data_IF_656959423037
#
_entry.id   IF_656959423037
#
_cell.length_a   1.000
_cell.length_b   1.000
_cell.length_c   1.000
_cell.angle_alpha   90.00
_cell.angle_beta   90.00
_cell.angle_gamma   90.00
#
_symmetry.space_group_name_H-M   'P 1'
#
loop_
_entity.id
_entity.type
_entity.pdbx_description
1 polymer ?
#
# COMPACT_ATOMS: atom_id res chain seq x y z
N UNK A 1 -16.04 -22.97 23.64
CA UNK A 1 -15.00 -23.49 23.74
C UNK A 1 -14.27 -21.87 24.06
N UNK A 2 -13.14 -21.71 25.15
CA UNK A 2 -12.51 -20.94 24.84
C UNK A 2 -11.00 -20.86 24.06
N UNK A 3 -11.73 -19.66 23.13
CA UNK A 3 -10.41 -19.64 22.22
C UNK A 3 -9.56 -18.76 22.84
N UNK A 4 -7.96 -19.03 22.17
CA UNK A 4 -6.47 -18.45 22.76
C UNK A 4 -6.73 -17.33 21.94
N UNK A 5 -6.69 -15.81 22.53
CA UNK A 5 -6.80 -14.87 21.94
C UNK A 5 -5.17 -14.02 21.26
N UNK A 6 -5.79 -13.59 20.09
CA UNK A 6 -4.58 -13.15 19.19
C UNK A 6 -4.29 -11.59 19.35
N UNK A 7 -2.73 -11.54 19.67
CA UNK A 7 -2.55 -9.94 19.72
C UNK A 7 -1.70 -9.59 18.06
N UNK A 8 -2.14 -8.22 17.67
CA UNK A 8 -1.63 -7.85 16.47
C UNK A 8 -1.04 -6.71 16.72
N UNK A 9 -0.10 -6.59 16.55
CA UNK A 9 1.39 -5.23 16.60
C UNK A 9 1.38 -4.51 15.08
N UNK A 10 0.52 -3.81 15.51
CA UNK A 10 0.29 -2.61 14.05
C UNK A 10 -0.95 -2.31 13.81
N UNK A 11 -2.06 -1.56 13.50
CA UNK A 11 -3.17 -1.43 13.53
C UNK A 11 -3.15 -0.45 11.44
N UNK A 12 -2.27 -0.58 11.04
CA UNK A 12 -1.94 -0.43 9.22
C UNK A 12 -3.16 -1.36 8.83
N UNK A 13 -3.28 -1.34 7.24
CA UNK A 13 -4.51 -1.76 6.79
C UNK A 13 -4.18 -3.72 7.17
N UNK A 14 -2.66 -4.30 6.86
CA UNK A 14 -3.03 -5.03 7.32
C UNK A 14 -3.16 -5.89 8.60
N UNK A 15 -2.83 -5.22 9.52
CA UNK A 15 -3.17 -5.39 11.08
C UNK A 15 -4.76 -5.44 11.37
N UNK A 16 -5.39 -4.13 10.19
CA UNK A 16 -6.73 -3.87 10.35
C UNK A 16 -7.48 -5.12 10.02
N UNK A 17 -7.15 -5.23 8.64
CA UNK A 17 -8.16 -6.21 7.98
C UNK A 17 -7.73 -7.72 8.54
N UNK A 18 -6.55 -7.99 8.93
CA UNK A 18 -6.52 -9.16 9.91
C UNK A 18 -7.43 -9.21 11.62
N UNK A 19 -7.12 -8.00 11.85
CA UNK A 19 -8.29 -8.23 13.28
C UNK A 19 -9.90 -7.97 12.74
N UNK A 20 -10.47 -8.10 11.86
CA UNK A 20 -11.76 -7.82 11.46
C UNK A 20 -11.87 -9.29 10.50
N UNK A 21 -11.04 -9.86 10.48
CA UNK A 21 -11.23 -11.17 9.34
C UNK A 21 -10.90 -12.56 10.54
N UNK A 22 -10.12 -11.83 11.64
CA UNK A 22 -10.32 -12.93 13.11
C UNK A 22 -11.57 -12.56 13.88
N UNK A 23 -12.04 -11.39 13.89
CA UNK A 23 -13.48 -11.44 14.32
C UNK A 23 -14.43 -11.91 13.74
N UNK A 24 -14.40 -11.76 12.47
CA UNK A 24 -15.52 -12.26 11.59
C UNK A 24 -15.10 -14.31 11.83
N UNK A 25 -14.47 -14.68 12.46
CA UNK A 25 -13.89 -16.06 12.83
C UNK A 25 -14.13 -16.15 14.29
N UNK A 26 -14.73 -15.08 15.01
CA UNK A 26 -15.01 -16.09 16.71
C UNK A 26 -13.78 -15.26 17.36
N UNK A 27 -12.40 -15.36 16.58
CA UNK A 27 -11.17 -15.19 17.41
C UNK A 27 -11.03 -13.91 18.37
N UNK A 28 -10.80 -14.44 19.81
CA UNK A 28 -10.65 -12.72 20.52
C UNK A 28 -9.44 -12.26 20.10
N UNK A 29 -9.35 -10.73 19.70
CA UNK A 29 -8.43 -10.42 18.98
C UNK A 29 -8.21 -8.71 19.63
N UNK A 30 -7.05 -8.18 20.33
CA UNK A 30 -6.62 -7.24 19.99
C UNK A 30 -5.45 -6.82 19.32
N UNK A 31 -5.37 -5.05 18.82
CA UNK A 31 -4.58 -4.52 17.98
C UNK A 31 -4.00 -3.75 18.93
N UNK A 32 -2.57 -3.59 19.18
CA UNK A 32 -1.53 -2.41 19.67
C UNK A 32 -1.54 -1.76 18.64
N UNK A 33 -1.77 -0.23 18.33
CA UNK A 33 -1.04 0.43 17.16
C UNK A 33 -0.74 2.23 17.94
N UNK A 34 1.23 2.46 17.68
CA UNK A 34 1.44 3.21 18.17
C UNK A 34 1.16 4.77 17.61
N UNK A 35 0.63 4.67 16.93
CA UNK A 35 -0.32 6.18 16.01
C UNK A 35 -1.93 6.62 16.84
N UNK A 36 -2.50 7.15 16.44
CA UNK A 36 -4.33 7.69 16.49
C UNK A 36 -4.93 7.62 14.84
N UNK A 37 -6.16 7.31 15.34
CA UNK A 37 -7.04 7.72 13.94
C UNK A 37 -7.63 9.11 14.13
N UNK A 38 -7.67 9.53 12.52
CA UNK A 38 -7.06 9.26 11.62
C UNK A 38 -6.16 9.80 11.17
N UNK A 39 -5.05 9.51 10.23
CA UNK A 39 -3.72 9.76 9.94
C UNK A 39 -3.80 9.61 8.05
N UNK A 40 -2.94 10.27 8.00
CA UNK A 40 -2.00 10.42 6.66
C UNK A 40 -1.03 9.34 6.79
N UNK A 41 -1.08 8.67 5.57
CA UNK A 41 0.47 7.80 5.52
C UNK A 41 0.81 7.71 3.68
N UNK A 42 2.15 8.08 3.73
CA UNK A 42 2.76 7.57 2.39
C UNK A 42 2.05 6.21 1.41
N UNK A 43 1.64 6.53 0.75
CA UNK A 43 0.51 5.45 -0.06
C UNK A 43 0.00 6.53 -1.25
N UNK A 44 -0.28 5.02 -2.11
CA UNK A 44 -0.87 5.37 -3.36
C UNK A 44 -2.19 5.81 -3.47
N UNK A 45 -2.69 4.71 -2.41
CA UNK A 45 -4.10 5.00 -1.95
C UNK A 45 -5.26 4.90 -2.92
N UNK A 46 -4.64 3.65 -3.74
CA UNK A 46 -5.34 2.75 -5.00
C UNK A 46 -5.13 1.33 -4.56
N UNK A 47 -6.17 0.54 -4.51
CA UNK A 47 -6.16 -1.11 -4.10
C UNK A 47 -6.97 -1.58 -5.38
N UNK A 48 -5.90 -2.62 -6.05
CA UNK A 48 -6.66 -3.17 -7.01
C UNK A 48 -6.28 -4.64 -6.72
N UNK A 49 -7.07 -5.54 -8.18
CA UNK A 49 -7.34 -6.85 -8.25
C UNK A 49 -7.54 -7.44 -7.00
N UNK A 50 -7.12 -8.39 -6.75
CA UNK A 50 -7.83 -9.13 -5.26
C UNK A 50 -8.61 -8.79 -4.24
N UNK A 51 -7.55 -7.57 -3.71
CA UNK A 51 -7.66 -6.52 -2.72
C UNK A 51 -8.76 -6.06 -2.45
N UNK A 52 -9.99 -5.61 -3.68
CA UNK A 52 -11.57 -4.94 -4.15
C UNK A 52 -12.19 -6.35 -4.10
N UNK A 53 -11.96 -7.35 -4.07
CA UNK A 53 -12.76 -8.43 -3.57
C UNK A 53 -12.93 -8.97 -2.07
N UNK A 54 -11.35 -8.68 -1.86
CA UNK A 54 -10.97 -8.96 -0.32
C UNK A 54 -12.17 -7.44 0.98
N UNK A 55 -12.44 -6.58 0.47
CA UNK A 55 -12.78 -5.59 0.77
C UNK A 55 -14.01 -6.01 1.10
N UNK A 56 -15.07 -6.66 0.43
CA UNK A 56 -16.41 -6.75 -0.12
C UNK A 56 -16.59 -8.10 1.27
N UNK A 57 -15.57 -9.25 0.99
CA UNK A 57 -15.49 -10.59 2.05
C UNK A 57 -15.10 -9.50 3.53
N UNK A 58 -14.20 -8.73 3.88
CA UNK A 58 -14.47 -8.04 5.11
C UNK A 58 -15.54 -7.05 5.76
N UNK A 59 -15.97 -7.10 4.94
CA UNK A 59 -17.69 -6.52 4.74
C UNK A 59 -17.63 -4.64 4.97
N UNK A 60 -16.61 -4.13 4.25
CA UNK A 60 -15.83 -2.68 4.90
C UNK A 60 -16.22 -2.24 3.17
N UNK A 61 -16.34 -2.46 2.38
CA UNK A 61 -16.58 -1.97 0.97
C UNK A 61 -17.81 -0.77 0.85
N UNK A 62 -18.52 -1.39 1.43
CA UNK A 62 -20.14 -0.37 1.41
C UNK A 62 -20.15 0.55 2.02
N UNK A 63 -19.11 0.58 3.39
CA UNK A 63 -18.69 2.22 4.53
C UNK A 63 -17.57 2.53 3.51
N UNK A 64 -16.80 1.93 2.81
CA UNK A 64 -15.89 2.68 2.09
C UNK A 64 -16.62 3.37 0.85
N UNK A 65 -17.55 2.87 0.09
CA UNK A 65 -18.08 3.71 -0.95
C UNK A 65 -19.47 4.94 -0.12
N UNK A 66 -19.55 5.12 0.87
CA UNK A 66 -20.04 6.37 1.94
C UNK A 66 -19.03 7.10 2.28
N UNK A 67 -18.23 6.67 3.31
CA UNK A 67 -17.13 7.54 3.29
C UNK A 67 -16.47 8.32 1.43
N UNK A 68 -16.55 8.02 0.99
CA UNK A 68 -16.11 8.73 -0.52
C UNK A 68 -15.81 8.17 -1.16
N UNK A 69 -15.19 7.09 -0.74
CA UNK A 69 -14.53 5.84 -2.04
C UNK A 69 -15.10 6.03 -3.52
N UNK A 70 -14.30 5.57 -3.87
CA UNK A 70 -14.51 5.69 -5.36
C UNK A 70 -14.32 4.42 -6.26
N UNK A 71 -14.49 3.84 -7.76
CA UNK A 71 -14.15 3.03 -8.41
C UNK A 71 -13.10 3.70 -9.55
N UNK A 72 -12.37 2.94 -9.75
CA UNK A 72 -11.16 3.14 -10.38
C UNK A 72 -11.01 2.48 -11.70
N UNK A 73 -11.71 2.48 -12.89
CA UNK A 73 -11.48 2.41 -14.01
C UNK A 73 -10.73 1.73 -15.42
N UNK A 74 -9.75 3.65 -15.30
CA UNK A 74 -9.29 3.99 -16.73
C UNK A 74 -7.82 4.34 -16.33
N UNK A 75 -6.92 3.72 -16.46
CA UNK A 75 -5.24 4.57 -16.44
C UNK A 75 -4.72 5.33 -17.52
N UNK A 76 -4.17 6.38 -17.59
CA UNK A 76 -2.85 7.21 -18.32
C UNK A 76 -1.88 6.94 -17.87
N UNK A 77 -0.88 7.00 -18.82
CA UNK A 77 0.67 7.07 -18.55
C UNK A 77 0.99 8.35 -19.24
N UNK A 78 2.14 9.39 -18.64
CA UNK A 78 3.30 10.63 -18.83
C UNK A 78 4.40 9.81 -18.84
N UNK A 79 5.01 10.21 -19.90
CA UNK A 79 6.91 9.87 -19.78
C UNK A 79 6.98 12.13 -19.88
N UNK A 80 8.42 11.64 -19.78
CA UNK A 80 8.51 13.52 -19.67
C UNK A 80 7.91 14.20 -21.04
N UNK A 81 7.51 13.46 -22.17
CA UNK A 81 6.95 13.69 -23.50
C UNK A 81 6.07 13.25 -24.65
N UNK A 82 5.97 11.53 -23.96
CA UNK A 82 5.05 11.14 -24.47
C UNK A 82 3.86 11.05 -23.40
N UNK A 83 2.87 10.29 -24.07
CA UNK A 83 1.62 10.19 -23.06
C UNK A 83 0.64 9.34 -23.91
N UNK A 84 0.38 7.93 -23.17
CA UNK A 84 -0.26 7.22 -23.59
C UNK A 84 -1.69 7.71 -24.12
N UNK A 85 -3.00 7.10 -24.45
CA UNK A 85 -4.20 6.91 -24.72
C UNK A 85 -4.77 6.60 -23.37
N UNK A 86 -6.08 7.00 -23.16
CA UNK A 86 -6.86 6.71 -21.71
C UNK A 86 -7.28 4.64 -21.60
N UNK A 87 -6.35 4.32 -21.00
CA UNK A 87 -6.53 2.92 -21.33
C UNK A 87 -7.65 2.01 -19.84
N UNK A 88 -8.50 1.36 -20.11
CA UNK A 88 -9.39 0.92 -19.57
C UNK A 88 -8.60 -0.29 -18.87
N UNK A 89 -8.84 -0.27 -17.43
CA UNK A 89 -8.15 -1.57 -16.40
C UNK A 89 -8.46 -2.82 -16.61
N UNK A 90 -7.89 -3.79 -16.70
CA UNK A 90 -8.53 -5.42 -17.02
C UNK A 90 -8.86 -5.39 -15.97
N UNK A 91 -9.50 -4.69 -14.53
CA UNK A 91 -10.84 -5.25 -13.72
C UNK A 91 -10.52 -3.72 -12.70
N UNK A 92 -11.57 -3.10 -12.41
CA UNK A 92 -11.49 -1.81 -11.39
C UNK A 92 -11.07 -2.10 -10.35
N UNK A 93 -10.54 -0.99 -10.04
CA UNK A 93 -9.58 -0.81 -8.49
C UNK A 93 -10.15 0.01 -7.83
N UNK A 94 -10.03 0.19 -6.15
CA UNK A 94 -10.66 1.28 -5.62
C UNK A 94 -9.41 2.27 -4.78
N UNK A 95 -10.51 3.51 -5.14
CA UNK A 95 -9.43 4.56 -4.31
C UNK A 95 -9.90 5.27 -3.01
N UNK A 96 -9.43 5.53 -2.28
CA UNK A 96 -9.99 6.22 -0.61
C UNK A 96 -8.83 6.84 0.14
N UNK A 97 -8.67 7.27 0.38
CA UNK A 97 -7.39 8.12 1.16
C UNK A 97 -7.27 7.19 2.46
N UNK A 98 -6.15 6.78 2.96
CA UNK A 98 -5.43 6.10 4.39
C UNK A 98 -6.23 6.63 5.85
N UNK A 99 -6.35 7.95 5.40
CA UNK A 99 -7.22 9.07 6.20
C UNK A 99 -8.55 8.28 6.52
N UNK A 100 -9.59 8.40 5.53
CA UNK A 100 -10.62 7.91 5.75
C UNK A 100 -10.92 6.46 6.21
N UNK A 101 -9.84 5.49 4.96
CA UNK A 101 -10.05 3.97 5.16
C UNK A 101 -9.52 3.53 6.63
N UNK A 102 -8.53 3.94 7.30
CA UNK A 102 -7.67 3.30 8.25
C UNK A 102 -8.91 3.80 9.56
N UNK A 103 -9.49 5.18 9.52
CA UNK A 103 -10.62 5.49 10.75
C UNK A 103 -11.88 3.97 10.70
N UNK A 104 -12.16 3.85 8.61
CA UNK A 104 -13.59 2.92 8.97
C UNK A 104 -13.28 1.82 9.15
N UNK A 105 -12.09 0.88 8.71
CA UNK A 105 -11.36 -0.36 9.23
C UNK A 105 -11.59 -0.15 10.81
N UNK A 106 -10.57 0.65 11.70
CA UNK A 106 -10.53 0.56 13.04
C UNK A 106 -11.81 0.45 13.40
N UNK A 107 -13.03 1.56 13.22
CA UNK A 107 -14.31 1.53 14.07
C UNK A 107 -15.43 0.30 13.49
N UNK A 108 -15.18 -0.21 12.16
CA UNK A 108 -15.26 -1.67 11.54
C UNK A 108 -14.99 -2.68 13.26
N UNK A 109 -13.51 -2.65 13.02
CA UNK A 109 -13.07 -3.73 13.56
C UNK A 109 -13.43 -3.51 15.22
N UNK A 110 -13.78 -2.25 15.73
CA UNK A 110 -13.89 -2.24 17.28
C UNK A 110 -15.55 -2.77 17.26
N UNK A 111 -16.61 -2.25 16.21
CA UNK A 111 -18.00 -2.74 16.62
C UNK A 111 -18.29 -3.95 16.47
N UNK A 112 -17.56 -4.94 16.23
CA UNK A 112 -17.19 -6.63 16.06
C UNK A 112 -16.28 -6.62 17.20
N UNK A 113 -16.55 -5.80 18.14
CA UNK A 113 -16.07 -6.41 19.70
C UNK A 113 -14.61 -6.75 19.64
N UNK A 114 -13.54 -5.81 18.63
CA UNK A 114 -11.95 -6.08 18.61
C UNK A 114 -11.44 -5.11 19.72
N UNK A 115 -10.12 -5.09 20.39
CA UNK A 115 -10.06 -4.58 21.40
C UNK A 115 -9.04 -3.67 20.75
N UNK A 116 -9.19 -2.46 20.64
CA UNK A 116 -8.16 -1.51 19.79
C UNK A 116 -7.82 -0.81 20.54
N UNK A 117 -5.90 -0.58 20.96
CA UNK A 117 -5.68 0.37 21.81
C UNK A 117 -4.45 1.29 20.86
N UNK A 118 -4.80 2.30 21.00
CA UNK A 118 -4.07 3.24 20.27
C UNK A 118 -2.84 4.41 20.97
N UNK A 119 -1.84 4.90 20.34
CA UNK A 119 -0.77 5.43 21.34
C UNK A 119 0.34 4.82 21.74
N UNK A 120 0.02 3.41 21.83
CA UNK A 120 0.47 2.28 22.75
C UNK A 120 1.66 1.55 21.15
N UNK A 121 2.90 2.11 21.88
CA UNK A 121 4.23 0.94 21.29
C UNK A 121 4.65 -0.17 22.01
N UNK A 122 4.33 -1.23 21.61
CA UNK A 122 4.88 -2.63 22.34
C UNK A 122 6.03 -3.30 21.88
N UNK A 123 6.59 -3.38 23.70
CA UNK A 123 8.57 -3.67 23.54
C UNK A 123 8.59 -4.49 22.98
N UNK A 124 10.06 -4.72 22.17
CA UNK A 124 10.52 -5.81 21.15
C UNK A 124 10.75 -7.33 21.96
N UNK A 125 10.89 -7.08 22.96
CA UNK A 125 10.82 -8.38 23.80
C UNK A 125 9.56 -9.39 23.61
N UNK A 126 8.16 -8.56 24.02
CA UNK A 126 7.14 -9.10 23.53
C UNK A 126 6.49 -9.19 22.12
N UNK A 127 7.32 -9.25 21.07
CA UNK A 127 6.93 -9.38 19.75
C UNK A 127 7.39 -10.57 19.41
N UNK A 128 7.89 -11.37 20.03
CA UNK A 128 8.17 -12.94 20.26
C UNK A 128 6.99 -14.01 20.90
N UNK A 129 6.04 -13.36 21.31
CA UNK A 129 5.17 -14.41 22.24
C UNK A 129 3.99 -14.97 21.47
N UNK A 130 3.69 -16.11 21.68
CA UNK A 130 2.72 -16.93 20.88
C UNK A 130 1.52 -15.99 21.14
N UNK A 131 0.60 -16.75 19.97
CA UNK A 131 -0.43 -15.49 19.61
C UNK A 131 0.08 -14.17 19.17
N UNK A 132 1.51 -14.11 19.08
CA UNK A 132 1.21 -12.24 18.58
C UNK A 132 1.40 -12.07 16.95
N UNK A 133 1.08 -11.44 16.19
CA UNK A 133 0.95 -11.22 15.16
C UNK A 133 2.29 -9.79 14.43
N UNK A 134 2.53 -9.47 13.76
CA UNK A 134 3.73 -8.30 13.23
C UNK A 134 2.95 -7.83 12.21
N UNK A 135 1.93 -6.63 12.32
CA UNK A 135 1.20 -5.36 11.02
C UNK A 135 2.37 -4.11 10.61
N UNK A 136 3.01 -4.21 11.58
CA UNK A 136 3.79 -2.84 12.27
C UNK A 136 4.61 -1.96 10.87
N UNK A 137 4.42 -2.66 9.96
CA UNK A 137 4.90 -2.29 8.27
C UNK A 137 6.57 -2.72 8.42
N UNK A 138 6.68 -1.58 7.73
CA UNK A 138 8.21 -1.98 7.17
C UNK A 138 9.60 -1.65 8.38
N UNK A 139 10.24 -2.68 8.57
CA UNK A 139 11.51 -2.21 9.25
C UNK A 139 12.16 -0.82 8.25
N UNK A 140 12.53 0.15 9.51
CA UNK A 140 13.50 0.85 8.56
C UNK A 140 14.89 -0.26 8.17
N UNK A 141 15.12 0.65 6.55
CA UNK A 141 16.71 0.31 6.44
C UNK A 141 17.68 1.38 7.25
N UNK A 142 18.70 1.31 7.47
CA UNK A 142 19.51 1.26 8.62
C UNK A 142 21.09 1.70 7.43
N UNK A 143 20.72 1.00 6.74
CA UNK A 143 21.63 0.81 5.56
C UNK A 143 22.04 2.04 4.74
N UNK A 144 23.33 2.53 4.54
CA UNK A 144 23.90 3.85 4.05
C UNK A 144 23.71 4.28 2.77
N UNK A 145 23.06 2.87 2.32
CA UNK A 145 22.33 2.86 0.47
C UNK A 145 20.81 3.07 0.68
N UNK A 146 19.99 3.51 1.53
CA UNK A 146 18.13 3.63 1.31
C UNK A 146 18.28 4.84 0.19
N UNK A 147 17.91 4.12 -0.74
CA UNK A 147 18.37 5.19 -2.40
C UNK A 147 17.29 5.84 -2.60
N UNK A 148 15.58 5.09 -2.19
CA UNK A 148 14.31 5.97 -2.71
C UNK A 148 13.59 6.26 -1.22
N UNK A 149 12.89 7.81 -1.79
CA UNK A 149 12.13 8.56 -0.86
C UNK A 149 10.68 7.96 -1.77
N UNK A 150 9.81 7.74 -0.59
CA UNK A 150 8.59 8.00 -1.03
C UNK A 150 7.94 9.16 -0.49
N UNK A 151 6.81 9.56 -1.25
CA UNK A 151 6.29 10.85 -0.86
C UNK A 151 4.82 10.93 -0.93
N UNK A 152 3.85 11.83 -0.06
CA UNK A 152 2.33 12.00 -0.75
C UNK A 152 2.10 13.37 -0.24
N UNK A 153 0.78 13.81 -0.58
CA UNK A 153 0.39 15.04 -0.67
C UNK A 153 -1.36 15.01 -1.00
N UNK A 154 -2.22 15.55 -0.64
CA UNK A 154 -3.56 15.74 -1.27
C UNK A 154 -3.57 17.55 -2.23
N UNK A 155 -3.75 17.24 -2.94
CA UNK A 155 -4.77 18.46 -3.57
C UNK A 155 -5.97 18.67 -4.41
N UNK A 156 -6.43 19.75 -4.24
CA UNK A 156 -7.75 19.88 -4.63
C UNK A 156 -7.79 20.92 -6.01
N UNK A 157 -8.66 20.92 -6.74
CA UNK A 157 -8.60 21.37 -8.21
C UNK A 157 -8.18 21.07 -9.27
N UNK A 158 -7.72 19.55 -9.04
CA UNK A 158 -6.57 19.69 -9.99
C UNK A 158 -7.59 18.02 -10.88
N UNK A 159 -7.58 18.23 -12.40
CA UNK A 159 -8.60 17.44 -12.82
C UNK A 159 -7.60 16.66 -13.57
N UNK A 160 -8.14 15.33 -13.02
CA UNK A 160 -7.28 13.96 -14.33
C UNK A 160 -8.05 13.69 -15.31
N UNK A 161 -7.03 13.14 -16.50
CA UNK A 161 -7.89 12.80 -17.89
C UNK A 161 -8.07 10.73 -17.66
N UNK A 162 -8.11 10.63 -16.46
CA UNK A 162 -7.93 8.95 -16.02
C UNK A 162 -8.05 9.45 -14.41
N UNK A 163 -8.79 8.20 -13.98
CA UNK A 163 -8.63 7.67 -12.88
C UNK A 163 -7.78 7.37 -12.00
N UNK A 164 -6.37 6.83 -12.40
CA UNK A 164 -5.33 6.65 -12.22
C UNK A 164 -4.00 7.38 -13.47
N UNK A 165 -3.44 8.56 -12.98
CA UNK A 165 -2.42 8.90 -13.94
C UNK A 165 -1.19 8.36 -13.15
N UNK A 166 -0.38 8.45 -13.93
CA UNK A 166 0.93 8.34 -13.61
C UNK A 166 2.24 8.78 -14.36
N UNK A 167 2.89 8.96 -13.78
CA UNK A 167 3.93 10.34 -14.48
C UNK A 167 5.46 9.93 -14.14
N UNK A 168 6.14 9.39 -15.31
CA UNK A 168 7.51 9.14 -15.21
C UNK A 168 8.49 10.13 -15.42
N UNK A 169 9.12 9.96 -14.56
CA UNK A 169 10.58 11.53 -14.69
C UNK A 169 11.47 10.93 -13.56
N UNK A 170 12.94 11.82 -14.34
CA UNK A 170 14.38 12.10 -13.60
C UNK A 170 14.41 10.59 -12.77
N UNK A 171 14.32 9.49 -13.04
CA UNK A 171 14.68 8.08 -12.24
C UNK A 171 13.45 7.80 -11.36
N UNK A 172 12.47 8.56 -11.18
CA UNK A 172 11.41 8.63 -10.31
C UNK A 172 10.09 8.03 -11.07
N UNK A 173 8.64 7.87 -10.33
CA UNK A 173 7.58 8.26 -10.80
C UNK A 173 6.36 9.11 -9.48
N UNK A 174 5.60 9.50 -10.55
CA UNK A 174 4.41 9.43 -9.19
C UNK A 174 2.91 9.28 -9.45
N UNK A 175 2.25 9.03 -8.90
CA UNK A 175 0.79 8.45 -9.60
C UNK A 175 -0.05 9.60 -8.72
N UNK A 176 -1.18 9.74 -9.30
CA UNK A 176 -2.16 10.66 -8.60
C UNK A 176 -3.45 9.64 -9.16
N UNK A 177 -4.85 9.81 -7.96
CA UNK A 177 -6.18 9.36 -8.22
C UNK A 177 -6.73 10.02 -7.29
N UNK A 178 -7.88 10.22 -8.10
CA UNK A 178 -9.17 10.91 -7.28
C UNK A 178 -9.41 9.78 -5.67
N UNK A 179 -9.56 10.75 -4.30
CA UNK A 179 -9.97 10.19 -3.59
C UNK A 179 -11.47 11.00 -3.16
N UNK A 180 -11.72 10.70 -1.76
CA UNK A 180 -12.67 11.18 -1.32
C UNK A 180 -13.03 12.63 -1.06
N UNK A 181 -13.80 13.40 -0.77
CA UNK A 181 -14.05 15.21 -1.41
C UNK A 181 -13.58 16.07 -2.12
N UNK A 182 -13.41 15.40 -3.31
CA UNK A 182 -12.44 15.79 -5.00
C UNK A 182 -11.21 16.56 -4.40
N UNK A 183 -10.40 15.34 -3.26
CA UNK A 183 -9.42 15.70 -3.43
C UNK A 183 -8.26 14.57 -4.09
N UNK A 184 -7.71 15.04 -4.63
CA UNK A 184 -6.71 13.65 -5.45
C UNK A 184 -5.52 13.67 -4.63
N UNK A 185 -5.29 12.27 -4.42
CA UNK A 185 -3.84 12.12 -3.74
C UNK A 185 -2.42 12.26 -4.51
N UNK A 186 -1.57 12.75 -4.78
CA UNK A 186 -0.61 12.71 -5.67
C UNK A 186 0.96 11.75 -4.26
N UNK A 187 1.19 10.52 -5.38
CA UNK A 187 2.09 9.90 -3.94
C UNK A 187 3.26 9.12 -5.19
N UNK A 188 4.18 9.15 -4.99
CA UNK A 188 5.72 8.92 -5.50
C UNK A 188 6.56 8.26 -5.08
N UNK A 189 7.33 7.87 -5.85
CA UNK A 189 9.11 7.26 -5.36
C UNK A 189 10.11 8.09 -6.04
N UNK A 190 11.11 8.67 -5.41
CA UNK A 190 12.21 9.28 -5.79
C UNK A 190 13.44 8.73 -5.59
N UNK A 191 14.52 8.83 -6.25
CA UNK A 191 15.82 8.56 -5.81
C UNK A 191 15.46 9.78 -4.40
N UNK A 192 16.46 9.47 -3.23
CA UNK A 192 16.24 10.33 -2.16
C UNK A 192 17.31 11.52 -2.14
N UNK A 193 18.57 11.60 -3.07
CA UNK A 193 19.46 12.62 -4.14
C UNK A 193 17.62 14.04 -4.21
N UNK A 194 16.98 13.47 -4.88
CA UNK A 194 16.27 14.90 -5.45
C UNK A 194 15.39 15.16 -4.58
N UNK A 195 14.92 14.59 -3.65
CA UNK A 195 13.98 14.81 -2.08
C UNK A 195 14.88 15.78 -1.49
N UNK A 196 16.07 15.46 -1.10
CA UNK A 196 16.93 16.24 0.14
C UNK A 196 17.01 17.30 -0.29
N UNK A 197 16.76 17.92 1.23
CA UNK A 197 16.98 19.52 0.92
C UNK A 197 15.95 20.11 0.79
N UNK A 198 14.76 19.57 0.04
CA UNK A 198 13.17 20.37 -0.18
C UNK A 198 12.46 20.78 0.72
N UNK A 199 12.09 21.80 0.96
CA UNK A 199 11.38 22.06 1.63
C UNK A 199 9.53 21.66 1.03
N UNK A 200 9.20 20.18 0.94
CA UNK A 200 7.63 20.10 -0.15
C UNK A 200 6.62 21.20 0.81
N UNK A 201 6.55 21.27 1.91
CA UNK A 201 5.54 22.61 2.50
C UNK A 201 5.42 23.93 1.55
N UNK A 202 6.82 24.45 1.06
CA UNK A 202 6.77 25.67 0.71
C UNK A 202 6.85 25.60 -0.97
N UNK A 203 7.52 24.66 -1.59
CA UNK A 203 8.08 24.16 -2.80
C UNK A 203 7.42 22.99 -3.50
N UNK A 204 5.75 22.87 -3.04
CA UNK A 204 5.11 21.88 -3.45
C UNK A 204 4.72 21.93 -4.76
N UNK A 205 4.51 23.46 -5.70
CA UNK A 205 4.18 23.23 -7.01
C UNK A 205 5.10 23.64 -7.32
N UNK A 206 6.65 24.12 -7.59
CA UNK A 206 7.42 23.88 -8.48
C UNK A 206 7.89 22.33 -8.50
N UNK A 207 7.98 21.24 -7.09
CA UNK A 207 8.03 20.52 -7.19
C UNK A 207 7.04 19.31 -8.16
N UNK A 208 5.83 19.65 -7.99
CA UNK A 208 4.98 19.10 -9.31
C UNK A 208 5.20 19.58 -10.53
N UNK A 209 5.66 20.82 -10.81
CA UNK A 209 5.94 21.30 -12.14
C UNK A 209 7.52 20.29 -12.59
N UNK A 210 8.11 20.39 -11.66
CA UNK A 210 9.44 19.20 -12.49
C UNK A 210 9.14 17.97 -12.69
N UNK A 211 8.04 17.47 -12.20
CA UNK A 211 7.54 16.11 -12.21
C UNK A 211 6.35 15.80 -13.08
N UNK A 212 5.80 16.74 -13.20
CA UNK A 212 4.28 16.25 -13.88
C UNK A 212 4.93 16.70 -15.57
N UNK A 213 3.76 15.95 -16.40
CA UNK A 213 4.20 16.05 -17.80
C UNK A 213 4.02 17.55 -18.09
N UNK A 214 4.28 18.64 -19.29
CA UNK A 214 4.25 19.94 -19.40
C UNK A 214 3.21 20.08 -19.64
N UNK A 215 1.91 19.34 -20.25
CA UNK A 215 0.82 19.47 -20.45
C UNK A 215 -0.35 19.86 -19.51
N UNK A 216 0.36 19.51 -18.39
CA UNK A 216 -0.62 19.36 -16.43
C UNK A 216 0.18 20.73 -16.60
N UNK A 217 0.91 21.76 -16.47
CA UNK A 217 1.78 22.72 -15.65
C UNK A 217 0.37 24.06 -15.81
N UNK A 218 -0.57 24.30 -16.63
CA UNK A 218 -1.43 24.89 -16.51
C UNK A 218 -2.29 24.73 -15.07
N UNK A 219 -2.63 23.49 -14.97
CA UNK A 219 -3.79 23.29 -13.56
C UNK A 219 -3.05 24.20 -12.70
N UNK A 220 -1.08 24.10 -12.55
CA UNK A 220 -0.46 24.36 -10.84
C UNK A 220 -0.84 25.27 -10.33
N UNK A 221 -1.73 26.23 -11.30
CA UNK A 221 -1.96 27.69 -10.78
C UNK A 221 -3.07 27.73 -9.81
N UNK A 222 -3.83 26.66 -9.51
CA UNK A 222 -5.42 26.90 -9.66
C UNK A 222 -5.54 25.95 -8.29
N UNK A 223 -4.80 24.87 -8.67
CA UNK A 223 -4.63 23.80 -7.26
C UNK A 223 -4.21 24.20 -5.75
N UNK A 224 -4.93 23.53 -4.89
CA UNK A 224 -4.58 23.69 -3.84
C UNK A 224 -3.77 22.77 -2.77
N UNK A 225 -3.33 22.71 -2.18
CA UNK A 225 -2.58 21.27 -1.08
C UNK A 225 -3.74 21.47 0.36
N UNK A 226 -3.94 20.30 0.69
CA UNK A 226 -4.38 20.00 1.75
C UNK A 226 -3.00 19.89 2.66
N UNK A 227 -3.48 21.22 3.94
CA UNK A 227 -2.85 21.26 4.94
C UNK A 227 -2.87 19.98 5.84
N UNK A 228 -1.57 19.74 6.28
CA UNK A 228 -1.18 18.57 6.56
C UNK A 228 -0.78 17.08 6.34
N UNK A 229 -1.52 17.30 5.16
CA UNK A 229 -1.38 15.93 4.14
C UNK A 229 0.13 15.53 4.06
N UNK A 230 0.93 15.82 4.13
CA UNK A 230 2.12 15.66 3.08
C UNK A 230 2.82 14.37 3.82
N UNK A 231 3.24 13.35 3.69
CA UNK A 231 4.07 12.41 4.51
C UNK A 231 5.64 12.11 3.36
N UNK A 232 6.19 11.44 4.50
CA UNK A 232 7.35 10.83 4.01
C UNK A 232 7.87 9.53 4.65
N UNK A 233 8.76 9.13 3.58
CA UNK A 233 9.28 8.01 4.13
C UNK A 233 10.47 7.96 3.31
N UNK A 234 11.76 8.05 4.00
CA UNK A 234 13.21 7.34 3.83
C UNK A 234 13.57 5.67 4.00
N UNK A 235 14.28 5.31 3.23
CA UNK A 235 15.00 3.97 3.25
C UNK A 235 14.53 3.17 2.46
N UNK A 236 13.65 3.28 1.78
CA UNK A 236 12.72 2.52 0.72
C UNK A 236 13.75 1.74 0.31
N UNK A 237 13.75 0.04 0.76
CA UNK A 237 14.60 -1.33 -0.03
C UNK A 237 13.45 -2.24 -0.06
N UNK A 238 13.84 -2.81 -1.37
CA UNK A 238 13.15 -3.86 -1.45
C UNK A 238 13.96 -5.76 -1.67
N UNK A 239 13.02 -6.01 -0.61
CA UNK A 239 13.97 -7.73 0.43
C UNK A 239 12.71 -8.61 0.76
N UNK A 240 13.41 -9.84 -0.25
CA UNK A 240 11.93 -10.88 -0.19
C UNK A 240 12.90 -11.78 0.66
N UNK A 241 14.04 -12.05 1.33
CA UNK A 241 14.58 -12.91 2.09
C UNK A 241 13.91 -12.96 3.15
N UNK A 242 12.73 -12.05 3.81
CA UNK A 242 11.91 -12.13 5.07
C UNK A 242 10.54 -13.52 4.66
N UNK A 243 10.44 -14.22 3.41
CA UNK A 243 9.59 -14.79 3.19
C UNK A 243 10.38 -16.30 3.10
N UNK A 244 11.52 -16.16 2.72
CA UNK A 244 12.62 -17.74 3.29
C UNK A 244 12.92 -17.61 4.15
N UNK A 245 12.59 -17.25 5.34
CA UNK A 245 13.47 -17.43 6.57
C UNK A 245 12.14 -18.01 7.34
N UNK A 246 12.57 -19.59 7.82
CA UNK A 246 11.84 -20.15 9.12
C UNK A 246 12.22 -19.44 10.69
N UNK A 247 11.36 -18.46 10.64
CA UNK A 247 11.55 -17.59 12.03
C UNK A 247 10.07 -17.84 12.40
N UNK A 248 9.98 -17.69 14.14
CA UNK A 248 8.96 -18.17 14.30
C UNK A 248 7.83 -17.03 14.90
N UNK A 249 8.14 -15.74 14.03
CA UNK A 249 7.49 -14.69 14.07
C UNK A 249 6.38 -14.60 12.96
N UNK A 250 5.28 -14.51 13.03
CA UNK A 250 3.94 -14.32 12.28
C UNK A 250 3.65 -13.14 11.86
N UNK A 251 4.30 -13.02 10.76
CA UNK A 251 4.04 -11.57 9.80
C UNK A 251 2.63 -11.17 8.54
N UNK A 252 2.39 -10.71 8.94
CA UNK A 252 1.32 -10.02 7.61
C UNK A 252 2.03 -8.22 7.00
N UNK A 253 1.48 -8.15 6.02
CA UNK A 253 1.64 -6.67 5.04
C UNK A 253 3.38 -6.82 4.86
N UNK A 254 3.17 -5.19 5.23
CA UNK A 254 5.18 -4.77 4.44
C UNK A 254 6.07 -5.32 5.89
N UNK A 255 5.09 -5.83 6.87
CA UNK A 255 6.57 -6.00 7.57
C UNK A 255 6.68 -7.96 7.08
N UNK A 256 6.05 -8.59 6.57
CA UNK A 256 6.40 -9.99 5.95
C UNK A 256 7.02 -9.12 4.45
N UNK A 257 6.61 -8.31 3.82
CA UNK A 257 7.38 -8.47 2.43
C UNK A 257 7.42 -7.13 1.59
N UNK A 258 8.25 -5.65 1.30
CA UNK A 258 7.72 -4.46 1.04
C UNK A 258 7.87 -4.68 -0.60
N UNK A 259 6.72 -4.55 -0.96
CA UNK A 259 6.27 -4.50 -2.30
C UNK A 259 6.79 -3.61 -3.39
N UNK A 260 7.23 -3.72 -4.27
CA UNK A 260 7.51 -2.28 -5.19
C UNK A 260 6.35 -1.55 -5.81
N UNK A 261 6.10 0.08 -5.18
CA UNK A 261 4.80 0.54 -5.12
C UNK A 261 4.53 1.01 -6.76
N UNK A 262 5.60 0.77 -7.34
CA UNK A 262 5.28 1.09 -9.00
C UNK A 262 4.11 0.47 -9.48
N UNK A 263 3.84 -0.99 -8.86
CA UNK A 263 2.75 -2.07 -8.99
C UNK A 263 1.30 -1.59 -8.84
N UNK A 264 1.23 -0.62 -7.90
CA UNK A 264 -0.22 0.01 -6.50
C UNK A 264 -0.54 -1.37 -6.27
N UNK A 265 0.22 -2.27 -5.73
CA UNK A 265 -0.04 -3.72 -5.02
C UNK A 265 -0.15 -3.29 -3.35
N UNK A 266 0.83 -2.69 -3.08
CA UNK A 266 1.14 -2.60 -1.56
C UNK A 266 0.05 -3.03 -0.80
N UNK A 267 -1.50 -2.27 -0.69
CA UNK A 267 -2.74 -1.84 0.08
C UNK A 267 -3.18 -3.63 -0.03
N UNK A 268 -3.36 -4.01 -1.71
CA UNK A 268 -4.15 -5.42 -2.07
C UNK A 268 -3.05 -6.56 -1.15
N UNK A 269 -1.72 -6.25 -1.07
CA UNK A 269 -1.06 -7.66 -0.87
C UNK A 269 -1.25 -7.49 0.71
N UNK A 270 -1.17 -5.90 1.47
CA UNK A 270 -1.22 -5.96 2.86
C UNK A 270 -2.56 -7.02 3.20
N UNK A 271 -4.02 -6.99 2.71
CA UNK A 271 -5.00 -7.30 2.82
C UNK A 271 -5.29 -8.62 2.36
N UNK A 272 -4.33 -8.96 1.76
CA UNK A 272 -4.71 -10.41 1.20
C UNK A 272 -3.31 -11.37 2.07
N UNK A 273 -2.83 -10.81 2.96
CA UNK A 273 -1.43 -11.31 3.54
C UNK A 273 -2.17 -11.58 4.36
N UNK A 274 -3.34 -10.71 5.25
CA UNK A 274 -3.84 -10.62 6.21
C UNK A 274 -5.37 -11.51 6.22
N UNK A 275 -5.50 -11.92 5.21
CA UNK A 275 -6.53 -12.78 4.45
C UNK A 275 -6.12 -14.38 5.10
N UNK A 276 -5.00 -14.22 4.06
CA UNK A 276 -4.14 -15.76 4.11
C UNK A 276 -3.75 -15.78 5.34
N UNK A 277 -3.42 -15.24 5.59
CA UNK A 277 -3.09 -15.76 7.23
C UNK A 277 -4.03 -15.91 8.65
N UNK A 278 -5.33 -15.46 8.41
CA UNK A 278 -6.71 -15.44 9.02
C UNK A 278 -7.06 -17.27 9.54
N UNK A 279 -7.30 -17.84 8.48
CA UNK A 279 -7.52 -19.41 8.87
C UNK A 279 -6.66 -20.42 9.77
N UNK A 280 -4.99 -20.12 9.36
CA UNK A 280 -4.20 -20.77 10.10
C UNK A 280 -3.65 -20.10 11.89
N UNK A 281 -4.10 -19.03 11.76
CA UNK A 281 -4.69 -17.95 13.34
C UNK A 281 -5.52 -18.38 13.68
N UNK A 282 -6.47 -18.76 13.21
CA UNK A 282 -7.63 -19.45 13.84
C UNK A 282 -8.19 -20.88 14.55
N UNK A 283 -7.44 -21.27 13.33
CA UNK A 283 -7.00 -23.04 13.78
C UNK A 283 -6.21 -22.72 15.02
N UNK A 284 -5.29 -22.20 15.47
CA UNK A 284 -3.94 -22.09 16.72
C UNK A 284 -5.12 -21.59 17.77
N UNK A 285 -5.97 -20.53 17.33
CA UNK A 285 -6.82 -19.86 18.87
C UNK A 285 -7.44 -21.31 18.79
N UNK A 286 -8.38 -21.80 17.84
CA UNK A 286 -9.66 -22.72 18.63
C UNK A 286 -8.28 -23.97 19.01
N UNK A 287 -7.50 -24.22 19.51
CA UNK A 287 -6.50 -25.48 19.74
C UNK A 287 -6.22 -26.09 18.84
N UNK A 288 -6.53 -26.24 17.54
CA UNK A 288 -6.71 -27.49 16.83
C UNK A 288 -4.78 -27.92 16.00
N UNK A 289 -4.64 -26.99 16.38
CA UNK A 289 -3.01 -26.52 15.81
C UNK A 289 -1.75 -25.88 17.08
N UNK A 290 -0.82 -26.27 17.15
CA UNK A 290 0.47 -25.62 18.00
C UNK A 290 0.55 -23.86 17.48
N UNK A 291 1.07 -23.37 18.31
CA UNK A 291 1.82 -22.12 17.30
C UNK A 291 3.49 -22.43 16.29
N UNK A 292 4.17 -23.31 16.47
CA UNK A 292 4.74 -23.71 15.29
C UNK A 292 4.51 -24.38 14.49
N UNK A 293 3.95 -25.41 14.41
CA UNK A 293 2.94 -25.98 13.06
C UNK A 293 1.79 -24.89 12.85
N UNK A 294 1.70 -24.17 13.17
CA UNK A 294 0.56 -22.77 12.50
C UNK A 294 1.87 -21.79 11.80
N UNK A 295 2.84 -21.63 12.26
CA UNK A 295 3.56 -20.78 11.36
C UNK A 295 4.37 -20.97 10.32
N UNK A 296 4.66 -22.62 10.73
CA UNK A 296 5.18 -23.52 9.13
C UNK A 296 4.47 -23.44 8.42
N UNK A 297 3.47 -23.66 8.28
CA UNK A 297 1.93 -23.85 7.57
C UNK A 297 2.17 -22.60 7.12
N UNK A 298 1.81 -21.25 7.77
CA UNK A 298 1.36 -20.12 7.41
C UNK A 298 2.90 -19.20 6.27
N UNK A 299 4.41 -19.33 6.85
CA UNK A 299 5.30 -18.96 6.08
C UNK A 299 5.21 -20.20 4.81
N UNK A 300 4.72 -21.48 4.39
CA UNK A 300 4.46 -22.24 3.96
C UNK A 300 3.61 -21.46 2.66
N UNK A 301 2.16 -20.93 2.68
CA UNK A 301 1.44 -20.58 2.15
C UNK A 301 1.75 -18.82 1.70
N UNK A 302 2.31 -18.52 2.70
CA UNK A 302 3.04 -16.94 1.84
C UNK A 302 4.09 -17.19 1.01
N UNK A 303 4.63 -18.14 1.07
CA UNK A 303 6.17 -18.09 0.56
C UNK A 303 5.11 -18.71 -1.10
N UNK A 304 4.49 -19.58 -1.07
CA UNK A 304 3.73 -19.81 -2.24
C UNK A 304 3.18 -18.70 -3.47
N UNK A 305 2.35 -17.93 -2.55
CA UNK A 305 1.51 -17.18 -3.13
C UNK A 305 1.96 -15.79 -3.35
N UNK A 306 3.24 -15.07 -2.55
CA UNK A 306 3.32 -14.19 -3.03
C UNK A 306 5.34 -14.36 -3.85
N UNK A 307 5.71 -15.27 -3.49
CA UNK A 307 7.19 -15.19 -4.30
C UNK A 307 7.27 -15.01 -5.84
N UNK A 308 6.44 -15.90 -6.53
CA UNK A 308 6.27 -15.37 -8.37
C UNK A 308 5.93 -14.09 -8.55
N UNK A 309 4.97 -13.16 -7.61
CA UNK A 309 4.25 -11.79 -7.92
C UNK A 309 5.58 -11.14 -7.21
N UNK A 310 6.77 -11.22 -6.54
CA UNK A 310 7.39 -10.68 -5.78
C UNK A 310 8.82 -10.73 -6.63
N UNK A 311 9.16 -11.80 -7.71
CA UNK A 311 9.99 -12.23 -8.24
C UNK A 311 9.82 -11.55 -9.97
N UNK A 312 8.77 -11.26 -10.12
CA UNK A 312 8.63 -10.53 -11.17
C UNK A 312 8.83 -8.60 -11.21
N UNK A 313 7.85 -8.30 -9.44
CA UNK A 313 7.67 -7.05 -9.76
C UNK A 313 8.70 -6.22 -9.14
N UNK A 314 9.80 -6.90 -8.84
CA UNK A 314 11.43 -6.40 -8.26
C UNK A 314 12.07 -5.86 -9.54
N UNK A 315 12.46 -6.90 -10.57
CA UNK A 315 13.41 -6.39 -11.65
C UNK A 315 12.04 -5.92 -12.49
N UNK A 316 11.13 -5.23 -12.40
CA UNK A 316 10.59 -4.96 -13.27
C UNK A 316 10.43 -3.72 -12.78
N UNK A 317 10.43 -3.31 -11.44
CA UNK A 317 10.69 -1.84 -11.12
C UNK A 317 11.95 -1.37 -11.26
N UNK A 318 12.88 -1.96 -11.05
CA UNK A 318 14.16 -1.52 -11.05
C UNK A 318 14.27 -1.24 -12.98
N UNK A 319 14.11 -2.33 -13.81
CA UNK A 319 13.88 -1.59 -14.98
C UNK A 319 13.52 -0.22 -15.42
N UNK A 320 12.32 0.02 -15.08
CA UNK A 320 11.21 0.80 -15.71
C UNK A 320 11.96 2.31 -14.85
N UNK A 321 12.46 1.69 -13.59
CA UNK A 321 13.21 3.41 -13.08
C UNK A 321 14.58 3.19 -13.81
N UNK A 322 15.17 2.76 -14.10
CA UNK A 322 16.60 2.98 -14.64
C UNK A 322 16.87 4.08 -16.05
N UNK A 323 17.66 4.82 -15.55
CA UNK A 323 17.30 6.54 -16.35
C UNK A 323 18.03 5.66 -17.52
N UNK A 324 19.11 4.35 -17.78
CA UNK A 324 19.41 4.21 -19.45
C UNK A 324 17.63 3.80 -20.17
N UNK A 325 16.74 3.37 -19.39
CA UNK A 325 15.59 2.88 -20.28
C UNK A 325 14.61 4.31 -20.29
N UNK A 326 14.86 5.46 -20.25
CA UNK A 326 14.35 6.61 -20.49
C UNK A 326 13.64 6.44 -21.82
N UNK A 327 14.34 6.31 -23.36
CA UNK A 327 13.82 6.11 -24.48
C UNK A 327 13.05 5.10 -24.81
N UNK A 328 13.57 3.97 -23.99
CA UNK A 328 12.46 2.66 -24.66
C UNK A 328 11.43 2.89 -23.52
N UNK A 329 11.15 3.27 -22.51
CA UNK A 329 10.17 3.97 -21.76
C UNK A 329 9.12 4.88 -21.99
N UNK A 330 9.42 5.78 -23.27
CA UNK A 330 9.02 6.73 -23.79
C UNK A 330 7.96 6.15 -25.17
N UNK A 331 8.52 5.04 -25.57
CA UNK A 331 8.24 4.57 -26.69
C UNK A 331 7.22 3.30 -26.44
N UNK A 332 7.60 2.43 -24.86
CA UNK A 332 6.19 1.87 -24.49
C UNK A 332 5.12 2.83 -24.07
N UNK A 333 5.37 4.07 -23.65
CA UNK A 333 4.02 4.43 -23.40
C UNK A 333 3.33 5.31 -24.14
N UNK A 334 3.73 5.44 -25.72
CA UNK A 334 3.18 5.81 -26.71
C UNK A 334 2.64 4.94 -27.59
N UNK A 335 3.41 3.91 -27.54
CA UNK A 335 2.82 2.82 -28.68
C UNK A 335 2.41 1.33 -27.96
N UNK A 336 2.77 1.46 -26.90
CA UNK A 336 2.36 -0.12 -26.12
C UNK A 336 1.24 -0.12 -25.18
N UNK A 337 0.43 -0.06 -25.79
CA UNK A 337 -1.49 0.28 -24.49
C UNK A 337 -1.92 -1.28 -24.17
N UNK A 338 -1.72 -2.56 -24.82
CA UNK A 338 -1.19 -3.69 -24.21
C UNK A 338 -0.49 -4.05 -23.92
N UNK A 339 1.15 -3.70 -23.61
CA UNK A 339 2.01 -3.91 -23.01
C UNK A 339 1.38 -3.54 -20.92
N UNK A 340 1.04 -1.96 -21.16
CA UNK A 340 -0.03 -1.58 -19.34
C UNK A 340 -1.04 -2.79 -19.02
N UNK A 341 -1.52 -3.43 -19.97
CA UNK A 341 -2.57 -4.85 -19.38
C UNK A 341 -2.10 -5.56 -18.96
N UNK A 342 -1.04 -6.07 -19.95
CA UNK A 342 -0.31 -7.28 -19.64
C UNK A 342 0.08 -6.90 -17.76
N UNK A 343 0.97 -6.11 -18.05
CA UNK A 343 1.72 -5.67 -17.05
C UNK A 343 1.01 -5.35 -15.48
N UNK A 344 -0.12 -4.45 -15.83
CA UNK A 344 -1.30 -4.91 -15.36
C UNK A 344 -1.94 -5.93 -14.33
N UNK A 345 -1.50 -7.17 -15.41
CA UNK A 345 -2.27 -8.51 -15.12
C UNK A 345 -1.04 -9.35 -14.25
N UNK A 346 0.28 -9.00 -14.84
CA UNK A 346 1.59 -10.20 -14.42
C UNK A 346 1.84 -9.70 -12.72
N UNK A 347 1.43 -8.32 -12.28
CA UNK A 347 1.83 -8.22 -10.69
C UNK A 347 0.63 -8.30 -10.25
N UNK A 348 -0.60 -8.84 -10.38
CA UNK A 348 -1.19 -9.19 -9.20
C UNK A 348 -2.12 -10.45 -9.46
#
# INVERSE_FOLDING_TARGET
MTTRPIHIVGGGVAGLALGIRLRQLDVKTRISESGTYPRHRVCGEFISGRGVKLLRELGVFDAFLRGGGQLAETMKFFGTQAMSPVIRMPQPAFCISRYAMDRIMSDQFKSMGGELRTGLRVASEKLRDEGTVLANGRKPNTEKHATWTGYKFHVQGLKLEADLEMHFNNGGYLGMCAVEKDWVNVCGLMPSKHVTGLNLRSQWKGFLRSNLHPKKHHALETIEMMEGSICFVSGISYNTDQLKRADPLVRVGDRMSTIPPLTGNGMSLAIESAWLASGPIAQYASSKNNWTEMTESLTGLQSRYFQKRLAVSIPLQSLLMAQKMHGIREYMIKHLSCFHQTLFRLTR
#
